data_IF_448726677669
#
_entry.id   IF_448726677669
#
_cell.length_a   1.000
_cell.length_b   1.000
_cell.length_c   1.000
_cell.angle_alpha   90.00
_cell.angle_beta   90.00
_cell.angle_gamma   90.00
#
_symmetry.space_group_name_H-M   'P 1'
#
loop_
_entity.id
_entity.type
_entity.pdbx_description
1 polymer ?
#
# COMPACT_ATOMS: atom_id res chain seq x y z
N UNK A 1 23.99 -12.43 -48.42
CA UNK A 1 23.08 -11.16 -47.72
C UNK A 1 22.35 -12.01 -47.35
N UNK A 2 22.56 -11.92 -45.67
CA UNK A 2 21.29 -12.61 -44.86
C UNK A 2 20.80 -11.57 -44.31
N UNK A 3 19.70 -11.39 -44.75
CA UNK A 3 18.24 -10.25 -43.88
C UNK A 3 18.14 -11.09 -42.55
N UNK A 4 18.79 -9.81 -41.47
CA UNK A 4 17.81 -10.31 -39.95
C UNK A 4 16.96 -9.76 -39.71
N UNK A 5 15.78 -10.46 -39.24
CA UNK A 5 14.46 -10.29 -38.99
C UNK A 5 14.19 -9.57 -37.63
N UNK A 6 13.64 -8.40 -37.72
CA UNK A 6 13.40 -7.42 -36.90
C UNK A 6 12.73 -7.73 -35.80
N UNK A 7 13.53 -8.27 -34.62
CA UNK A 7 12.49 -8.85 -33.65
C UNK A 7 11.21 -8.50 -33.35
N UNK A 8 10.34 -9.10 -33.02
CA UNK A 8 8.70 -9.26 -32.72
C UNK A 8 8.66 -8.40 -31.22
N UNK A 9 8.73 -7.42 -32.08
CA UNK A 9 7.85 -6.48 -30.61
C UNK A 9 6.73 -7.01 -29.87
N UNK A 10 6.48 -8.01 -28.95
CA UNK A 10 5.17 -8.59 -28.54
C UNK A 10 4.15 -7.36 -28.25
N UNK A 11 3.34 -7.59 -28.65
CA UNK A 11 2.03 -6.37 -28.64
C UNK A 11 1.85 -6.29 -27.13
N UNK A 12 1.92 -4.54 -26.92
CA UNK A 12 1.75 -4.17 -25.38
C UNK A 12 0.36 -5.12 -24.98
N UNK A 13 -0.64 -4.91 -25.66
CA UNK A 13 -2.15 -5.61 -25.23
C UNK A 13 -2.24 -7.02 -24.85
N UNK A 14 -1.47 -7.68 -25.33
CA UNK A 14 -1.27 -9.30 -25.36
C UNK A 14 -0.43 -9.11 -23.68
N UNK A 15 0.21 -8.52 -23.36
CA UNK A 15 0.64 -8.63 -21.97
C UNK A 15 -0.18 -8.12 -20.56
N UNK A 16 -0.97 -7.66 -20.99
CA UNK A 16 -2.20 -7.15 -19.95
C UNK A 16 -3.05 -8.61 -19.53
N UNK A 17 -3.42 -9.69 -20.76
CA UNK A 17 -4.47 -10.33 -20.71
C UNK A 17 -4.07 -11.47 -19.54
N UNK A 18 -3.34 -11.80 -19.12
CA UNK A 18 -2.86 -12.81 -18.47
C UNK A 18 -3.05 -12.91 -16.80
N UNK A 19 -2.76 -11.52 -16.50
CA UNK A 19 -2.83 -11.33 -14.72
C UNK A 19 -3.95 -10.48 -14.34
N UNK A 20 -5.02 -9.77 -15.58
CA UNK A 20 -5.91 -9.15 -15.26
C UNK A 20 -6.95 -8.99 -14.31
N UNK A 21 -6.72 -10.35 -13.04
CA UNK A 21 -7.75 -10.42 -12.02
C UNK A 21 -6.62 -10.52 -10.53
N UNK A 22 -5.38 -10.43 -10.96
CA UNK A 22 -4.32 -10.26 -10.04
C UNK A 22 -4.29 -8.89 -9.34
N UNK A 23 -4.47 -8.39 -8.04
CA UNK A 23 -4.13 -7.19 -7.13
C UNK A 23 -2.55 -7.16 -6.51
N UNK A 24 -2.51 -8.44 -6.13
CA UNK A 24 -0.49 -8.65 -5.96
C UNK A 24 0.16 -9.87 -6.24
N UNK A 25 0.74 -10.07 -7.21
CA UNK A 25 1.75 -11.36 -7.21
C UNK A 25 3.38 -11.27 -7.07
N UNK A 26 3.00 -11.79 -6.09
CA UNK A 26 5.08 -11.95 -5.73
C UNK A 26 5.44 -13.47 -6.43
N UNK A 27 6.48 -13.43 -7.02
CA UNK A 27 7.32 -14.54 -7.05
C UNK A 27 8.91 -14.44 -6.98
N UNK A 28 9.33 -14.99 -5.80
CA UNK A 28 10.95 -14.93 -5.56
C UNK A 28 11.72 -15.42 -6.21
N UNK A 29 13.11 -14.53 -6.36
CA UNK A 29 13.89 -15.63 -7.46
C UNK A 29 14.15 -17.36 -6.62
N UNK A 30 14.60 -17.95 -7.87
CA UNK A 30 14.29 -19.28 -7.15
C UNK A 30 14.90 -20.35 -6.72
N UNK A 31 16.50 -19.09 -5.87
CA UNK A 31 17.22 -19.25 -4.84
C UNK A 31 16.93 -19.21 -3.35
N UNK A 32 15.93 -18.50 -3.46
CA UNK A 32 15.10 -17.95 -2.21
C UNK A 32 13.71 -19.10 -1.60
N UNK A 33 13.91 -19.59 -1.88
CA UNK A 33 12.51 -21.08 -1.45
C UNK A 33 10.95 -20.30 -2.36
N UNK A 34 10.21 -20.97 -1.48
CA UNK A 34 8.66 -20.98 -2.02
C UNK A 34 7.86 -19.93 -1.63
N UNK A 35 8.02 -18.54 -1.60
CA UNK A 35 7.50 -17.83 -0.79
C UNK A 35 6.53 -17.01 -2.09
N UNK A 36 5.83 -17.81 -2.80
CA UNK A 36 4.90 -17.21 -3.85
C UNK A 36 3.65 -16.69 -3.28
N UNK A 37 2.86 -15.24 -3.69
CA UNK A 37 1.73 -14.99 -3.45
C UNK A 37 1.27 -14.33 -4.73
N UNK A 38 -0.24 -14.93 -4.64
CA UNK A 38 -0.82 -14.30 -5.68
C UNK A 38 -2.10 -14.41 -5.00
N UNK A 39 -2.83 -12.86 -4.80
CA UNK A 39 -3.77 -12.19 -4.16
C UNK A 39 -4.97 -11.64 -5.86
N UNK A 40 -6.26 -12.30 -5.64
CA UNK A 40 -7.05 -11.71 -6.24
C UNK A 40 -7.46 -10.06 -6.59
N UNK A 41 -7.95 -9.30 -7.16
CA UNK A 41 -8.45 -8.17 -7.27
C UNK A 41 -9.70 -8.42 -6.12
N UNK A 42 -9.61 -7.12 -5.57
CA UNK A 42 -11.48 -6.78 -4.45
C UNK A 42 -10.80 -7.63 -3.13
N UNK A 43 -11.50 -7.32 -2.05
CA UNK A 43 -11.89 -7.44 -0.71
C UNK A 43 -10.49 -7.50 0.15
N UNK A 44 -10.53 -8.29 0.93
CA UNK A 44 -9.74 -8.03 1.99
C UNK A 44 -8.78 -9.50 2.05
N UNK A 45 -7.53 -9.61 2.21
CA UNK A 45 -7.10 -10.95 2.37
C UNK A 45 -5.59 -10.52 3.18
N UNK A 46 -5.21 -11.50 3.78
CA UNK A 46 -4.35 -12.00 4.70
C UNK A 46 -3.03 -12.54 4.13
N UNK A 47 -1.60 -12.13 4.79
CA UNK A 47 -0.88 -13.18 4.28
C UNK A 47 -0.13 -13.44 5.34
N UNK A 48 0.21 -14.35 5.71
CA UNK A 48 0.80 -15.18 6.58
C UNK A 48 1.79 -16.11 6.44
N UNK A 49 3.09 -16.52 7.53
CA UNK A 49 3.80 -17.76 7.30
C UNK A 49 4.93 -16.86 5.83
N UNK A 50 5.33 -15.31 5.82
CA UNK A 50 6.77 -15.28 5.08
C UNK A 50 7.50 -15.06 6.19
N UNK A 51 8.90 -15.50 5.99
CA UNK A 51 10.10 -14.83 6.49
C UNK A 51 9.92 -12.89 6.65
N UNK A 52 11.02 -12.85 7.51
CA UNK A 52 11.37 -11.25 7.64
C UNK A 52 11.77 -11.07 6.10
N UNK A 53 12.80 -11.94 6.00
CA UNK A 53 13.47 -11.48 4.32
C UNK A 53 12.95 -11.88 3.18
N UNK A 54 12.04 -12.08 2.94
CA UNK A 54 10.56 -12.48 2.49
C UNK A 54 10.01 -11.16 2.27
N UNK A 55 9.61 -11.22 3.35
CA UNK A 55 8.68 -9.95 3.45
C UNK A 55 9.58 -8.60 3.15
N UNK A 56 10.48 -8.39 3.61
CA UNK A 56 11.30 -7.40 3.18
C UNK A 56 11.53 -7.26 1.80
N UNK A 57 11.69 -8.48 0.78
CA UNK A 57 11.94 -8.24 -0.26
C UNK A 57 10.58 -8.00 -1.15
N UNK A 58 9.76 -8.53 -0.63
CA UNK A 58 8.41 -8.38 -1.33
C UNK A 58 8.10 -6.87 -1.48
N UNK A 59 8.17 -6.11 0.10
CA UNK A 59 7.98 -4.81 0.33
C UNK A 59 8.80 -3.44 -0.77
N UNK A 60 9.96 -3.95 -0.34
CA UNK A 60 11.33 -3.69 -1.93
C UNK A 60 10.98 -3.49 -2.81
N UNK A 61 9.93 -4.36 -3.31
CA UNK A 61 10.21 -4.65 -4.88
C UNK A 61 8.86 -3.82 -4.90
N UNK A 62 7.66 -4.27 -4.26
CA UNK A 62 6.33 -3.26 -4.20
C UNK A 62 7.11 -1.51 -3.76
N UNK A 63 7.50 -0.88 -2.95
CA UNK A 63 7.49 0.43 -2.78
C UNK A 63 8.53 0.88 -3.99
N UNK A 64 9.86 0.26 -4.51
CA UNK A 64 10.66 0.71 -5.51
C UNK A 64 10.02 0.16 -6.81
N UNK A 65 9.08 -0.12 -6.79
CA UNK A 65 8.36 -0.60 -8.57
C UNK A 65 9.59 -1.85 -9.10
N UNK A 66 10.44 -2.04 -8.72
CA UNK A 66 11.36 -2.36 -8.89
C UNK A 66 11.52 -3.84 -8.28
N UNK A 67 11.37 -5.30 -8.96
CA UNK A 67 11.72 -6.21 -8.21
C UNK A 67 13.36 -6.85 -8.52
N UNK A 68 14.04 -7.68 -7.83
CA UNK A 68 15.18 -7.84 -7.49
C UNK A 68 15.25 -9.21 -8.97
N UNK A 69 16.21 -9.38 -9.14
CA UNK A 69 16.86 -9.54 -10.71
C UNK A 69 15.96 -11.36 -10.11
N UNK A 70 15.62 -12.35 -11.23
CA UNK A 70 14.79 -13.16 -10.94
C UNK A 70 13.76 -13.25 -10.59
N UNK A 71 13.07 -12.28 -9.61
CA UNK A 71 11.54 -12.09 -9.02
C UNK A 71 10.61 -11.49 -10.04
N UNK A 72 9.68 -11.71 -9.62
CA UNK A 72 8.62 -11.79 -10.49
C UNK A 72 7.39 -10.61 -9.65
N UNK A 73 7.02 -9.13 -10.21
CA UNK A 73 5.70 -8.67 -9.34
C UNK A 73 4.92 -7.87 -10.77
N UNK A 74 3.99 -8.61 -10.02
CA UNK A 74 2.43 -7.84 -10.76
C UNK A 74 1.66 -7.50 -9.58
N UNK A 75 0.79 -5.89 -10.06
CA UNK A 75 0.65 -5.06 -9.65
C UNK A 75 -0.17 -4.79 -10.35
N UNK A 76 -1.88 -4.53 -9.39
CA UNK A 76 -3.48 -4.37 -10.13
C UNK A 76 -3.17 -5.12 -11.83
N UNK A 77 -3.06 -6.08 -11.95
CA UNK A 77 -2.95 -6.81 -13.35
C UNK A 77 -1.62 -6.60 -14.41
N UNK A 78 -0.87 -5.68 -14.16
CA UNK A 78 0.70 -5.20 -14.56
C UNK A 78 1.81 -5.54 -14.52
N UNK A 79 2.26 -6.28 -15.09
CA UNK A 79 4.16 -7.26 -14.87
C UNK A 79 4.67 -5.50 -14.64
N UNK A 80 5.39 -5.75 -13.33
CA UNK A 80 6.25 -4.51 -13.33
C UNK A 80 7.45 -4.44 -13.87
N UNK A 81 8.15 -5.63 -13.47
CA UNK A 81 9.17 -5.33 -14.74
C UNK A 81 9.33 -5.13 -15.78
N UNK A 82 8.41 -5.27 -17.04
CA UNK A 82 7.99 -4.35 -17.98
C UNK A 82 7.52 -3.00 -18.43
N UNK A 83 7.43 -2.39 -17.19
CA UNK A 83 6.96 -0.95 -17.39
C UNK A 83 8.01 0.23 -17.34
N UNK A 84 7.32 0.99 -18.54
CA UNK A 84 8.19 2.26 -18.38
C UNK A 84 8.20 2.90 -17.25
N UNK A 85 8.82 4.31 -17.34
CA UNK A 85 8.74 5.18 -16.44
C UNK A 85 7.26 6.23 -16.13
N UNK A 86 6.94 6.51 -16.68
CA UNK A 86 5.34 6.97 -17.49
C UNK A 86 4.68 5.78 -16.54
N UNK A 87 4.64 4.32 -16.80
CA UNK A 87 3.78 3.32 -16.17
C UNK A 87 3.70 3.36 -15.16
N UNK A 88 4.68 2.89 -14.71
CA UNK A 88 5.60 3.01 -12.89
C UNK A 88 4.88 4.75 -12.60
N UNK A 89 4.91 5.47 -12.64
CA UNK A 89 4.68 6.54 -12.21
C UNK A 89 2.68 6.44 -12.29
N UNK A 90 2.45 6.27 -12.69
CA UNK A 90 0.73 5.61 -12.72
C UNK A 90 0.29 4.59 -12.06
N UNK A 91 1.02 3.24 -12.28
CA UNK A 91 0.81 2.02 -10.97
C UNK A 91 1.17 2.72 -9.92
N UNK A 92 2.18 3.78 -9.32
CA UNK A 92 2.47 4.83 -7.85
C UNK A 92 1.42 4.84 -7.38
N UNK A 93 0.79 5.59 -8.02
CA UNK A 93 -0.36 6.73 -7.69
C UNK A 93 -1.78 5.38 -7.08
N UNK A 94 -1.86 4.27 -7.89
CA UNK A 94 -2.81 3.49 -7.44
C UNK A 94 -2.81 2.29 -6.30
N UNK A 95 -0.99 2.61 -5.98
CA UNK A 95 -0.86 1.46 -4.73
C UNK A 95 -0.16 2.19 -3.42
N UNK A 96 -0.63 2.32 -2.71
CA UNK A 96 0.02 2.34 -1.10
C UNK A 96 -0.05 1.54 -0.30
N UNK A 97 1.16 2.31 0.57
CA UNK A 97 1.47 0.78 1.92
C UNK A 97 1.71 1.66 3.10
N UNK A 98 0.93 1.08 3.98
CA UNK A 98 0.82 1.78 5.27
C UNK A 98 2.04 0.97 6.36
N UNK A 99 3.37 1.16 6.80
CA UNK A 99 3.97 0.72 7.40
C UNK A 99 4.03 0.46 9.02
N UNK A 100 4.38 -0.73 9.77
CA UNK A 100 4.44 -1.12 10.99
C UNK A 100 3.58 -0.05 11.89
N UNK A 101 4.75 1.09 11.94
CA UNK A 101 4.66 2.33 12.62
C UNK A 101 3.79 3.29 11.37
N UNK A 102 3.33 3.02 10.79
CA UNK A 102 2.02 4.14 10.46
C UNK A 102 3.05 5.06 9.41
N UNK A 103 4.41 4.78 9.29
CA UNK A 103 4.83 5.76 7.71
C UNK A 103 4.81 6.98 8.15
N UNK A 104 5.00 7.94 9.56
CA UNK A 104 5.03 9.18 9.54
C UNK A 104 6.50 9.54 9.43
N UNK A 105 6.61 10.76 8.78
CA UNK A 105 7.89 12.04 8.94
C UNK A 105 7.84 12.65 9.81
N UNK A 106 8.76 12.11 10.89
CA UNK A 106 9.24 12.46 12.38
C UNK A 106 9.24 14.20 12.12
N UNK A 107 9.15 14.89 11.74
CA UNK A 107 9.11 16.28 11.69
C UNK A 107 8.27 17.00 11.38
N UNK A 108 7.07 16.40 10.81
CA UNK A 108 5.90 16.76 10.66
C UNK A 108 4.89 16.41 11.73
N UNK A 109 3.64 17.16 11.74
CA UNK A 109 2.95 16.40 12.72
C UNK A 109 1.73 16.18 11.83
N UNK A 110 0.58 15.48 12.53
CA UNK A 110 -0.46 14.64 12.34
C UNK A 110 -0.78 15.14 10.81
N UNK A 111 -0.90 16.35 10.95
CA UNK A 111 -1.75 17.00 9.93
C UNK A 111 -1.33 17.18 8.78
N UNK A 112 0.51 17.54 8.58
CA UNK A 112 0.92 17.86 7.61
C UNK A 112 1.23 16.47 6.88
N UNK A 113 1.78 15.32 8.11
CA UNK A 113 1.99 13.89 7.54
C UNK A 113 0.41 13.67 6.66
N UNK A 114 -0.91 13.40 7.41
CA UNK A 114 -1.94 13.29 6.48
C UNK A 114 -1.77 13.91 5.08
N UNK A 115 -2.04 15.29 5.04
CA UNK A 115 -2.67 16.08 4.05
C UNK A 115 -0.74 15.84 2.72
N UNK A 116 0.28 15.73 3.27
CA UNK A 116 1.67 15.67 2.40
C UNK A 116 1.14 14.88 0.87
N UNK A 117 0.49 14.35 0.63
CA UNK A 117 0.62 13.53 -0.79
C UNK A 117 -0.07 14.65 -1.51
N UNK A 118 -1.20 14.95 -1.30
CA UNK A 118 -2.10 16.08 -1.61
C UNK A 118 -0.75 17.07 -1.89
N UNK A 119 -0.46 17.94 -1.30
CA UNK A 119 0.34 18.83 -1.58
C UNK A 119 1.34 18.67 -2.60
N UNK A 120 1.79 17.43 -3.44
CA UNK A 120 2.59 17.53 -4.28
C UNK A 120 2.06 16.65 -5.38
N UNK A 121 0.58 16.16 -5.33
CA UNK A 121 0.30 15.31 -6.47
C UNK A 121 -1.47 16.27 -6.92
N UNK A 122 -2.14 17.37 -5.83
CA UNK A 122 -3.18 17.39 -6.37
C UNK A 122 -4.08 18.56 -4.90
N UNK A 123 -2.57 19.57 -5.37
CA UNK A 123 -3.11 20.72 -4.50
C UNK A 123 -3.82 21.76 -4.32
N UNK A 124 -4.47 21.14 -5.37
CA UNK A 124 -6.31 21.93 -5.19
C UNK A 124 -7.16 21.52 -4.10
N UNK A 125 -6.74 20.18 -3.94
CA UNK A 125 -7.56 19.41 -3.09
C UNK A 125 -7.60 20.34 -2.24
N UNK A 126 -6.43 20.88 -1.25
CA UNK A 126 -6.22 21.11 0.31
C UNK A 126 -7.18 22.08 0.62
N UNK A 127 -7.65 22.53 -0.30
CA UNK A 127 -8.71 23.92 0.06
C UNK A 127 -10.02 23.21 1.12
N UNK A 128 -10.04 22.12 0.41
CA UNK A 128 -11.52 21.61 1.32
C UNK A 128 -11.23 20.22 2.19
N UNK A 129 -10.33 19.71 2.02
CA UNK A 129 -9.70 18.40 2.83
C UNK A 129 -9.79 18.32 4.24
N UNK A 130 -10.26 19.73 5.34
CA UNK A 130 -10.21 19.92 6.27
C UNK A 130 -11.16 19.17 7.07
N UNK A 131 -12.38 19.38 6.51
CA UNK A 131 -13.38 18.71 6.53
C UNK A 131 -13.49 17.21 6.66
N UNK A 132 -12.67 16.91 5.32
CA UNK A 132 -12.62 15.37 5.23
C UNK A 132 -12.06 14.84 6.39
N UNK A 133 -10.92 15.07 7.01
CA UNK A 133 -10.11 14.45 7.95
C UNK A 133 -10.63 14.31 8.71
N UNK A 134 -10.95 15.61 9.24
CA UNK A 134 -11.79 15.84 10.53
C UNK A 134 -13.26 14.81 10.54
N UNK A 135 -14.20 14.69 9.30
CA UNK A 135 -14.89 13.67 8.96
C UNK A 135 -14.29 11.66 9.53
N UNK A 136 -13.47 11.66 8.63
CA UNK A 136 -12.25 10.73 8.91
C UNK A 136 -12.04 9.83 10.34
N UNK A 137 -11.18 11.25 10.95
CA UNK A 137 -10.75 10.88 12.66
C UNK A 137 -12.29 10.50 13.64
N UNK A 138 -13.12 11.03 13.61
CA UNK A 138 -14.32 11.31 14.20
C UNK A 138 -14.70 10.00 13.90
N UNK A 139 -14.82 9.22 12.56
CA UNK A 139 -15.70 7.94 12.18
C UNK A 139 -14.67 7.03 12.78
N UNK A 140 -13.51 7.31 13.61
CA UNK A 140 -12.70 6.15 13.88
C UNK A 140 -12.65 6.75 15.62
N UNK A 141 -13.56 7.26 15.98
CA UNK A 141 -13.94 7.76 17.48
C UNK A 141 -12.47 8.84 17.99
N UNK A 142 -11.78 9.21 17.16
CA UNK A 142 -10.40 10.29 17.44
C UNK A 142 -11.12 11.87 17.37
N UNK A 143 -10.33 12.28 18.32
CA UNK A 143 -10.45 14.21 18.07
C UNK A 143 -9.24 14.32 17.35
N UNK A 144 -9.94 14.94 16.49
CA UNK A 144 -9.08 15.84 15.55
C UNK A 144 -8.04 16.84 16.24
N UNK A 145 -8.96 17.80 16.99
CA UNK A 145 -7.72 18.90 17.72
C UNK A 145 -6.80 18.08 18.86
N UNK A 146 -7.31 16.87 19.23
CA UNK A 146 -6.16 16.19 20.02
C UNK A 146 -4.84 15.60 19.15
N UNK A 147 -5.60 14.91 18.11
CA UNK A 147 -4.07 13.95 17.38
C UNK A 147 -3.49 15.39 16.16
N UNK A 148 -4.25 16.31 15.52
CA UNK A 148 -3.92 17.04 14.33
C UNK A 148 -2.44 17.95 14.63
N UNK A 149 -2.10 18.47 16.15
CA UNK A 149 -1.46 19.18 16.21
C UNK A 149 -0.04 18.00 16.40
N UNK A 150 -0.12 16.94 17.16
CA UNK A 150 1.29 15.87 17.76
C UNK A 150 1.91 15.56 16.59
N UNK A 151 3.20 15.67 17.21
CA UNK A 151 4.35 14.82 16.15
C UNK A 151 4.28 13.60 16.41
N UNK A 152 4.78 12.44 15.80
CA UNK A 152 4.90 11.60 16.01
C UNK A 152 5.82 10.97 17.17
N UNK A 153 6.25 11.18 17.64
CA UNK A 153 6.79 11.09 18.97
C UNK A 153 5.90 11.07 19.99
N UNK A 154 4.85 11.95 20.01
CA UNK A 154 3.83 12.19 21.13
C UNK A 154 2.82 11.37 20.83
N UNK A 155 2.47 10.61 19.68
CA UNK A 155 1.45 9.60 19.31
C UNK A 155 1.62 8.03 19.47
N UNK A 156 0.39 8.13 19.89
CA UNK A 156 0.37 6.54 20.42
C UNK A 156 0.51 5.40 18.83
N UNK A 157 1.16 4.32 19.82
CA UNK A 157 0.87 3.19 18.28
C UNK A 157 -0.30 3.28 17.40
N UNK A 158 -1.33 3.36 17.65
CA UNK A 158 -2.68 3.62 17.53
C UNK A 158 -2.94 4.75 16.56
N UNK A 159 -2.61 6.13 17.34
CA UNK A 159 -2.46 7.24 16.32
C UNK A 159 -1.50 7.55 15.30
N UNK A 160 -0.21 6.62 15.40
CA UNK A 160 0.54 6.73 13.63
C UNK A 160 -0.20 6.08 13.20
N UNK A 161 -0.21 5.19 13.26
CA UNK A 161 -1.70 3.91 12.58
C UNK A 161 -2.56 4.52 11.35
N UNK A 162 -3.04 5.36 12.63
CA UNK A 162 -4.49 5.92 12.18
C UNK A 162 -4.57 7.18 11.05
N UNK A 163 -3.08 8.07 11.75
CA UNK A 163 -2.76 9.22 10.51
C UNK A 163 -1.98 8.58 9.32
N UNK A 164 -1.71 7.58 9.47
CA UNK A 164 -0.73 6.90 8.20
C UNK A 164 -1.94 6.48 7.22
N UNK A 165 -3.39 6.15 7.74
CA UNK A 165 -4.16 5.18 7.19
C UNK A 165 -5.10 6.39 6.55
N UNK A 166 -5.47 7.76 7.40
CA UNK A 166 -6.18 8.53 7.23
C UNK A 166 -5.85 9.30 5.45
N UNK A 167 -4.08 9.34 5.52
CA UNK A 167 -3.53 9.45 4.51
C UNK A 167 -4.02 8.86 3.10
N UNK A 168 -4.17 7.52 3.18
CA UNK A 168 -4.07 6.33 2.48
C UNK A 168 -5.61 6.40 1.85
N UNK A 169 -6.27 6.66 3.10
CA UNK A 169 -7.79 6.96 2.38
C UNK A 169 -7.95 8.49 1.83
N UNK A 170 -6.96 9.08 2.12
CA UNK A 170 -7.42 10.56 0.92
C UNK A 170 -6.65 10.88 -0.47
N UNK A 171 -6.09 9.71 -0.57
CA UNK A 171 -5.36 9.04 -1.84
C UNK A 171 -6.25 8.45 -2.80
N UNK A 172 -7.06 7.52 -2.01
CA UNK A 172 -8.39 6.43 -2.51
C UNK A 172 -7.53 5.65 -3.55
N UNK A 173 -6.46 4.75 -3.26
CA UNK A 173 -5.20 3.54 -3.94
C UNK A 173 -6.57 2.56 -4.10
N UNK A 174 -6.58 1.74 -5.72
CA UNK A 174 -6.46 0.57 -5.63
C UNK A 174 -6.46 -0.55 -4.86
N UNK A 175 -4.77 -0.64 -4.50
CA UNK A 175 -4.55 -1.69 -3.85
C UNK A 175 -4.01 -0.95 -2.46
N UNK A 176 -4.37 -1.19 -1.21
CA UNK A 176 -3.76 -1.35 -0.16
C UNK A 176 -2.87 -2.10 0.54
N UNK A 177 -1.37 -2.09 0.50
CA UNK A 177 -0.84 -3.05 1.90
C UNK A 177 -0.79 -2.53 3.08
N UNK A 178 -0.56 -3.08 3.91
CA UNK A 178 -0.70 -2.79 5.93
C UNK A 178 0.18 -4.05 5.77
N UNK A 179 1.63 -3.58 6.48
CA UNK A 179 2.60 -4.35 7.44
C UNK A 179 2.40 -4.25 9.04
N UNK A 180 2.20 -5.45 9.21
CA UNK A 180 2.06 -5.74 10.52
C UNK A 180 0.87 -5.20 11.62
N UNK A 181 -0.42 -4.99 10.82
CA UNK A 181 -1.32 -4.52 11.44
C UNK A 181 -1.81 -4.21 12.84
N UNK A 182 -1.72 -5.36 13.50
CA UNK A 182 -2.14 -5.27 15.00
C UNK A 182 -0.89 -5.17 16.18
N UNK A 183 0.52 -5.39 15.54
CA UNK A 183 1.40 -4.79 16.06
C UNK A 183 2.16 -3.81 16.90
N UNK A 184 1.98 -3.65 17.88
CA UNK A 184 2.53 -2.87 18.86
C UNK A 184 1.39 -1.81 19.40
N UNK A 185 0.26 -3.11 18.98
CA UNK A 185 -1.29 -2.04 19.62
C UNK A 185 -1.82 -3.46 21.01
N UNK A 186 -2.45 -2.31 22.00
CA UNK A 186 -3.15 -2.77 22.91
C UNK A 186 -4.42 -3.06 22.47
N UNK A 187 -5.28 -4.52 23.51
CA UNK A 187 -6.62 -5.02 23.04
C UNK A 187 -7.59 -3.64 22.65
N UNK A 188 -7.80 -2.17 23.30
CA UNK A 188 -8.50 -1.34 22.69
C UNK A 188 -8.38 -0.72 21.48
N UNK A 189 -7.10 -0.28 21.60
CA UNK A 189 -6.22 -0.03 20.36
C UNK A 189 -6.55 -1.22 18.95
N UNK A 190 -6.28 -2.37 19.27
CA UNK A 190 -6.78 -3.41 18.44
C UNK A 190 -8.38 -3.17 17.96
N UNK A 191 -9.20 -2.82 18.84
CA UNK A 191 -10.60 -2.63 18.35
C UNK A 191 -11.05 -1.82 17.55
N UNK A 192 -9.95 -0.33 17.80
CA UNK A 192 -10.05 0.55 16.92
C UNK A 192 -9.37 0.54 15.38
N UNK A 193 -8.54 -0.42 14.68
CA UNK A 193 -8.72 -1.02 13.78
C UNK A 193 -9.58 -1.61 12.98
N UNK A 194 -10.63 -2.40 13.49
CA UNK A 194 -11.69 -3.36 12.84
C UNK A 194 -12.18 -2.29 11.71
N UNK A 195 -12.36 -1.16 11.97
CA UNK A 195 -13.05 -0.16 11.25
C UNK A 195 -12.09 -0.03 9.67
N UNK A 196 -10.81 -0.09 9.79
CA UNK A 196 -9.82 0.44 8.47
C UNK A 196 -10.52 -0.14 7.43
N UNK A 197 -11.22 -1.55 7.19
CA UNK A 197 -10.97 -2.04 5.80
C UNK A 197 -12.49 -1.53 5.37
N UNK A 198 -13.51 -1.63 6.52
CA UNK A 198 -14.67 -0.83 6.34
C UNK A 198 -14.71 0.19 5.23
N UNK A 199 -13.96 1.30 6.36
CA UNK A 199 -13.97 2.34 5.52
C UNK A 199 -13.18 2.72 4.42
N UNK A 200 -12.04 1.75 4.08
CA UNK A 200 -11.31 1.49 2.57
C UNK A 200 -12.16 1.28 1.60
N UNK A 201 -13.48 0.20 1.74
CA UNK A 201 -14.01 -0.72 0.65
C UNK A 201 -15.74 0.79 0.56
N UNK A 202 -15.57 0.64 1.60
CA UNK A 202 -16.70 2.49 1.05
C UNK A 202 -16.57 2.88 0.69
N UNK A 203 -14.58 3.77 0.19
CA UNK A 203 -14.46 4.58 -0.88
C UNK A 203 -13.81 3.79 -1.93
N UNK A 204 -13.35 2.89 -1.72
CA UNK A 204 -12.76 2.06 -3.40
C UNK A 204 -13.70 1.05 -3.27
N UNK A 205 -14.60 0.37 -3.67
CA UNK A 205 -15.96 -0.57 -3.13
C UNK A 205 -15.15 -1.51 -4.26
N UNK A 206 -14.30 -1.49 -5.05
CA UNK A 206 -13.83 -2.67 -5.84
C UNK A 206 -11.77 -2.77 -5.79
N UNK A 207 -11.50 -2.05 -4.35
CA UNK A 207 -9.98 -1.90 -3.92
C UNK A 207 -9.74 -3.14 -3.20
N UNK A 208 -8.59 -3.78 -3.38
CA UNK A 208 -7.88 -4.81 -2.50
C UNK A 208 -6.85 -4.19 -1.72
N UNK A 209 -7.27 -4.97 -0.22
CA UNK A 209 -6.23 -4.29 1.25
C UNK A 209 -5.60 -5.85 1.29
N UNK A 210 -4.32 -5.79 1.45
CA UNK A 210 -3.58 -7.27 1.67
C UNK A 210 -2.86 -6.33 3.02
N UNK A 211 -3.26 -7.58 4.02
CA UNK A 211 -2.22 -7.57 5.68
C UNK A 211 -1.66 -7.90 5.48
N UNK A 212 0.02 -7.80 5.36
CA UNK A 212 0.74 -8.63 5.63
C UNK A 212 1.36 -9.03 7.24
N UNK A 213 1.31 -10.30 7.69
CA UNK A 213 1.47 -10.37 9.08
C UNK A 213 2.88 -10.84 9.41
N UNK A 214 3.42 -10.25 10.44
CA UNK A 214 5.24 -11.17 10.75
C UNK A 214 4.46 -12.40 11.26
N UNK A 215 5.66 -12.98 11.20
CA UNK A 215 5.80 -14.45 11.60
C UNK A 215 5.09 -14.41 13.47
N UNK A 216 4.45 -15.21 13.41
CA UNK A 216 4.64 -15.36 14.92
C UNK A 216 5.35 -15.57 15.92
N UNK A 217 6.07 -14.76 16.74
CA UNK A 217 7.40 -15.14 17.69
C UNK A 217 7.00 -16.40 18.45
N UNK A 218 8.00 -17.11 17.69
CA UNK A 218 8.20 -18.46 18.44
C UNK A 218 8.64 -18.49 19.90
#
# INVERSE_FOLDING_TARGET
MSHADPAARSDPASRHSIHAQVALGYEPPTDRGDGRIWIPMGGSHRVTGLSETQKASLLSAVLDLKPEPGAKLVLLGLEVGGLDSAERATLRARVAFLAAGGGLLSNLNAWENIVLPLGFHTPERLRGVVGEVNALLKGFGTDPHGLLAKLPERMSAYEKKLAGYVRILLENPELVLVEDFRGGLDAAERGGTAGFFPAYQARCPGGTFVQLEGSPES
#
